data_IF_391153535719
#
_entry.id   IF_391153535719
#
_cell.length_a   1.000
_cell.length_b   1.000
_cell.length_c   1.000
_cell.angle_alpha   90.00
_cell.angle_beta   90.00
_cell.angle_gamma   90.00
#
_symmetry.space_group_name_H-M   'P 1'
#
loop_
_entity.id
_entity.type
_entity.pdbx_description
1 polymer ?
#
# COMPACT_ATOMS: atom_id res chain seq x y z
N UNK A 1 20.69 -2.20 -3.98
CA UNK A 1 19.88 -1.51 -2.35
C UNK A 1 20.00 0.24 -2.46
N UNK A 2 18.97 0.69 -2.59
CA UNK A 2 19.11 1.90 -2.18
C UNK A 2 19.94 2.72 -0.64
N UNK A 3 20.18 3.76 -0.68
CA UNK A 3 20.61 4.96 0.36
C UNK A 3 19.91 5.77 0.39
N UNK A 4 19.45 6.05 1.50
CA UNK A 4 18.67 7.70 2.04
C UNK A 4 19.78 8.18 2.90
N UNK A 5 19.30 9.88 2.53
CA UNK A 5 19.61 10.52 3.75
C UNK A 5 18.69 11.67 4.02
N UNK A 6 18.29 11.15 5.45
CA UNK A 6 17.37 12.25 5.94
C UNK A 6 17.75 13.63 6.73
N UNK A 7 17.59 14.66 6.55
CA UNK A 7 17.99 16.01 6.82
C UNK A 7 17.37 16.71 7.45
N UNK A 8 17.67 17.49 8.58
CA UNK A 8 16.47 18.44 9.48
C UNK A 8 15.61 17.95 10.34
N UNK A 9 16.34 16.40 10.96
CA UNK A 9 14.98 15.38 11.39
C UNK A 9 15.12 15.85 12.95
N UNK A 10 14.39 16.73 13.67
CA UNK A 10 14.35 16.60 14.89
C UNK A 10 15.07 15.64 15.64
N UNK A 11 15.95 16.04 16.95
CA UNK A 11 16.52 15.35 17.93
C UNK A 11 15.79 14.23 18.55
N UNK A 12 15.25 14.85 19.09
CA UNK A 12 14.37 14.13 19.79
C UNK A 12 13.50 12.47 19.15
N UNK A 13 13.43 12.61 17.92
CA UNK A 13 12.68 11.35 16.63
C UNK A 13 14.18 11.04 16.68
N UNK A 14 15.70 11.12 16.61
CA UNK A 14 16.58 10.14 16.86
C UNK A 14 16.93 9.41 17.84
N UNK A 15 16.84 10.05 19.08
CA UNK A 15 16.90 9.41 20.46
C UNK A 15 15.99 8.51 20.57
N UNK A 16 14.50 8.70 20.43
CA UNK A 16 13.63 7.79 20.24
C UNK A 16 14.02 6.00 19.73
N UNK A 17 14.50 6.38 18.67
CA UNK A 17 14.44 5.24 17.74
C UNK A 17 16.19 4.85 18.24
N UNK A 18 16.88 5.89 19.03
CA UNK A 18 18.17 5.07 19.00
C UNK A 18 17.83 4.07 20.35
N UNK A 19 16.87 5.02 21.50
CA UNK A 19 16.85 3.64 22.51
C UNK A 19 15.78 2.39 21.97
N UNK A 20 14.86 2.71 21.27
CA UNK A 20 14.13 1.74 21.01
C UNK A 20 15.15 0.37 20.13
N UNK A 21 16.34 1.06 19.12
CA UNK A 21 17.30 0.17 19.09
C UNK A 21 18.31 -0.45 19.93
N UNK A 22 18.25 -0.13 20.69
CA UNK A 22 19.12 -0.20 21.92
C UNK A 22 18.16 -1.09 22.80
N UNK A 23 16.96 -1.01 23.37
CA UNK A 23 16.38 -1.74 23.58
C UNK A 23 16.20 -3.57 23.08
N UNK A 24 15.97 -3.00 22.06
CA UNK A 24 15.90 -4.25 21.07
C UNK A 24 17.33 -5.42 20.62
N UNK A 25 18.73 -4.77 21.09
CA UNK A 25 19.98 -5.13 20.79
C UNK A 25 20.35 -5.13 19.47
N UNK A 26 19.35 -3.97 18.99
CA UNK A 26 20.16 -4.39 17.23
C UNK A 26 20.68 -2.62 17.16
N UNK A 27 21.55 -2.32 15.99
CA UNK A 27 21.78 -1.35 15.14
C UNK A 27 20.70 -0.17 14.73
N UNK A 28 21.00 1.39 15.07
CA UNK A 28 19.81 2.17 14.85
C UNK A 28 19.15 2.25 13.09
N UNK A 29 20.45 1.81 12.17
CA UNK A 29 20.16 1.64 10.93
C UNK A 29 19.05 0.23 10.53
N UNK A 30 19.58 -0.50 11.57
CA UNK A 30 18.51 -1.92 11.12
C UNK A 30 17.18 -1.69 11.55
N UNK A 31 16.97 -0.68 12.72
CA UNK A 31 15.50 -0.70 13.24
C UNK A 31 14.53 0.64 12.65
N UNK A 32 15.82 1.48 11.83
CA UNK A 32 14.82 2.42 11.06
C UNK A 32 14.66 1.04 9.65
N UNK A 33 15.07 0.73 9.26
CA UNK A 33 15.20 -0.28 8.03
C UNK A 33 14.01 -1.39 8.28
N UNK A 34 13.74 -1.80 9.51
CA UNK A 34 12.53 -2.09 10.16
C UNK A 34 11.71 -1.26 10.08
N UNK A 35 11.48 -0.14 10.54
CA UNK A 35 10.38 0.90 10.76
C UNK A 35 9.72 1.09 9.25
N UNK A 36 10.92 1.55 8.07
CA UNK A 36 10.78 1.59 6.78
C UNK A 36 9.95 0.79 6.00
N UNK A 37 9.70 -0.30 5.97
CA UNK A 37 9.69 -1.87 5.45
C UNK A 37 8.23 -2.03 6.03
N UNK A 38 8.06 -1.67 7.53
CA UNK A 38 6.54 -2.14 8.12
C UNK A 38 5.82 -0.86 7.89
N UNK A 39 6.22 -0.10 7.66
CA UNK A 39 5.13 1.40 6.88
C UNK A 39 5.07 1.47 5.33
N UNK A 40 6.23 0.73 4.65
CA UNK A 40 5.50 0.49 3.47
C UNK A 40 5.09 -0.71 3.01
N UNK A 41 4.70 -1.59 3.81
CA UNK A 41 3.87 -2.81 3.52
C UNK A 41 2.26 -2.42 4.55
N UNK A 42 2.32 -1.55 5.39
CA UNK A 42 0.97 -0.73 5.97
C UNK A 42 0.60 -0.28 5.01
N UNK A 43 1.27 0.76 4.21
CA UNK A 43 0.66 1.71 2.84
C UNK A 43 0.36 0.85 1.63
N UNK A 44 1.10 -0.15 1.83
CA UNK A 44 0.03 -1.12 0.65
C UNK A 44 -1.14 -1.83 0.75
N UNK A 45 -1.10 -2.12 2.79
CA UNK A 45 -2.36 -2.79 3.15
C UNK A 45 -3.31 -1.90 3.29
N UNK A 46 -3.02 -0.26 3.44
CA UNK A 46 -3.97 0.51 2.96
C UNK A 46 -4.39 0.92 1.75
N UNK A 47 -3.31 0.84 0.74
CA UNK A 47 -4.26 0.77 -0.58
C UNK A 47 -5.14 -0.16 -1.13
N UNK A 48 -4.97 -1.31 -1.16
CA UNK A 48 -5.61 -2.36 -0.60
C UNK A 48 -7.28 -2.15 -0.38
N UNK A 49 -6.83 -1.42 0.72
CA UNK A 49 -8.34 -1.82 1.70
C UNK A 49 -9.11 -0.28 1.25
N UNK A 50 -8.29 0.45 0.83
CA UNK A 50 -9.22 1.88 0.44
C UNK A 50 -9.71 1.41 -1.13
N UNK A 51 -8.82 0.86 -1.95
CA UNK A 51 -9.56 0.02 -3.76
C UNK A 51 -10.96 -0.97 -3.30
N UNK A 52 -10.63 -1.60 -2.15
CA UNK A 52 -11.60 -2.46 -1.81
C UNK A 52 -12.93 -2.08 -1.53
N UNK A 53 -12.69 -0.81 -0.57
CA UNK A 53 -13.79 0.21 -0.74
C UNK A 53 -14.30 0.54 -1.90
N UNK A 54 -13.26 1.28 -2.47
CA UNK A 54 -14.30 1.60 -3.86
C UNK A 54 -14.85 0.93 -4.56
N UNK A 55 -14.13 -0.21 -4.67
CA UNK A 55 -15.09 -0.99 -5.71
C UNK A 55 -16.41 -2.14 -5.16
N UNK A 56 -16.37 -1.94 -3.57
CA UNK A 56 -17.61 -2.18 -2.53
C UNK A 56 -18.42 -1.05 -2.84
N UNK A 57 -18.20 0.29 -3.10
CA UNK A 57 -19.11 1.49 -3.17
C UNK A 57 -19.44 1.52 -4.70
N UNK A 58 -18.55 0.94 -5.95
CA UNK A 58 -19.15 0.88 -6.90
C UNK A 58 -20.00 -0.25 -7.29
N UNK A 59 -19.69 -1.31 -6.14
CA UNK A 59 -20.97 -2.51 -6.61
C UNK A 59 -22.50 -2.46 -5.69
N UNK A 60 -22.33 -1.32 -4.69
CA UNK A 60 -23.05 -1.08 -3.84
C UNK A 60 -24.28 0.32 -4.99
N UNK A 61 -23.94 1.32 -5.61
CA UNK A 61 -24.19 2.00 -6.12
C UNK A 61 -24.91 1.10 -7.82
N UNK A 62 -23.79 0.49 -8.51
CA UNK A 62 -23.96 -0.11 -10.27
C UNK A 62 -24.54 -1.12 -10.16
N UNK A 63 -24.64 -1.73 -8.84
CA UNK A 63 -24.90 -3.77 -8.54
C UNK A 63 -23.47 -4.36 -9.44
N UNK A 64 -23.94 -5.82 -9.23
CA UNK A 64 -22.97 -5.95 -10.26
C UNK A 64 -23.16 -6.12 -11.70
N UNK A 65 -21.75 -5.39 -12.10
CA UNK A 65 -21.77 -5.47 -13.73
C UNK A 65 -22.59 -6.43 -14.70
N UNK A 66 -23.61 -6.23 -15.37
CA UNK A 66 -24.26 -7.34 -16.28
C UNK A 66 -23.08 -8.12 -16.98
N UNK A 67 -22.71 -9.24 -17.08
CA UNK A 67 -21.44 -9.97 -17.67
C UNK A 67 -21.77 -9.61 -18.87
N UNK A 68 -20.57 -8.70 -19.29
CA UNK A 68 -20.98 -8.19 -20.85
C UNK A 68 -20.40 -9.54 -22.03
N UNK A 69 -20.20 -10.07 -21.25
CA UNK A 69 -19.51 -10.90 -22.41
C UNK A 69 -21.01 -11.42 -23.93
N UNK A 70 -22.19 -10.91 -22.74
CA UNK A 70 -23.17 -11.68 -24.21
C UNK A 70 -23.25 -10.29 -25.53
N UNK A 71 -23.07 -9.23 -25.17
CA UNK A 71 -22.90 -8.03 -26.06
C UNK A 71 -21.81 -8.20 -27.30
N UNK A 72 -20.40 -8.21 -26.64
CA UNK A 72 -19.66 -8.82 -27.28
C UNK A 72 -19.94 -10.02 -28.60
N UNK A 73 -20.75 -10.63 -28.03
CA UNK A 73 -20.89 -12.17 -29.26
C UNK A 73 -21.80 -11.61 -30.33
N UNK A 74 -22.77 -10.55 -29.96
CA UNK A 74 -23.48 -9.94 -30.88
C UNK A 74 -22.62 -8.79 -32.29
N UNK A 75 -22.09 -8.06 -31.60
CA UNK A 75 -21.24 -7.37 -32.57
C UNK A 75 -19.82 -8.38 -33.18
N UNK A 76 -19.71 -9.53 -33.01
CA UNK A 76 -19.26 -10.43 -33.84
C UNK A 76 -19.75 -11.40 -34.88
N UNK A 77 -21.25 -11.82 -34.64
CA UNK A 77 -21.83 -11.77 -35.62
C UNK A 77 -22.43 -11.10 -36.59
N UNK A 78 -22.22 -9.68 -36.51
CA UNK A 78 -23.42 -8.37 -37.49
C UNK A 78 -22.11 -8.57 -38.32
N UNK A 79 -21.01 -8.94 -38.51
CA UNK A 79 -19.65 -8.53 -39.03
C UNK A 79 -19.21 -9.55 -39.75
N UNK A 80 -19.70 -10.94 -40.13
CA UNK A 80 -19.72 -11.97 -41.58
C UNK A 80 -20.52 -12.06 -42.09
#
# INVERSE_FOLDING_TARGET
MGQIKVRQLEDWVVSVHQDLARLAGQSLEQHLREVLRESALDSQRQFGREQMQHLAQFKEIFGTLPDSTEGIREDRNSSS
#
